data_IF_286046406722
#
_entry.id   IF_286046406722
#
_cell.length_a   1.000
_cell.length_b   1.000
_cell.length_c   1.000
_cell.angle_alpha   90.00
_cell.angle_beta   90.00
_cell.angle_gamma   90.00
#
_symmetry.space_group_name_H-M   'P 1'
#
loop_
_entity.id
_entity.type
_entity.pdbx_description
1 polymer ?
#
# COMPACT_ATOMS: atom_id res chain seq x y z
N UNK A 1 46.22 68.80 14.45
CA UNK A 1 45.16 69.57 15.50
C UNK A 1 43.58 68.94 15.54
N UNK A 2 43.11 68.96 16.55
CA UNK A 2 41.95 68.82 16.71
C UNK A 2 41.06 67.68 15.81
N UNK A 3 40.27 67.44 16.43
CA UNK A 3 39.32 67.07 18.08
C UNK A 3 38.43 65.97 18.36
N UNK A 4 38.28 65.38 19.10
CA UNK A 4 37.34 64.37 19.19
C UNK A 4 35.62 64.13 19.57
N UNK A 5 34.98 63.03 19.04
CA UNK A 5 33.71 62.99 19.76
C UNK A 5 32.79 61.72 19.27
N UNK A 6 33.03 61.06 21.15
CA UNK A 6 32.56 59.88 21.79
C UNK A 6 30.91 59.92 20.65
N UNK A 7 30.14 58.83 20.59
CA UNK A 7 28.87 58.83 21.02
C UNK A 7 28.70 57.33 21.11
N UNK A 8 28.50 56.76 21.93
CA UNK A 8 27.19 55.88 22.64
C UNK A 8 27.16 54.65 22.09
N UNK A 9 27.12 53.39 22.53
CA UNK A 9 26.22 52.11 22.74
C UNK A 9 25.00 52.43 22.78
N UNK A 10 24.50 51.88 21.46
CA UNK A 10 23.21 51.23 21.62
C UNK A 10 23.32 49.63 21.43
N UNK A 11 22.35 49.34 22.98
CA UNK A 11 22.43 47.78 23.13
C UNK A 11 21.01 47.23 22.30
N UNK A 12 21.36 46.64 20.87
CA UNK A 12 19.95 45.99 20.22
C UNK A 12 19.66 44.69 20.71
N UNK A 13 18.42 44.89 21.68
CA UNK A 13 18.13 43.46 22.13
C UNK A 13 17.74 42.27 21.25
N UNK A 14 18.19 41.08 21.23
CA UNK A 14 17.90 40.07 20.72
C UNK A 14 16.19 39.77 20.94
N UNK A 15 15.48 39.74 19.83
CA UNK A 15 14.39 39.45 20.23
C UNK A 15 14.09 38.37 19.44
N UNK A 16 14.21 37.01 20.29
CA UNK A 16 13.48 35.40 20.17
C UNK A 16 12.73 35.78 19.61
N UNK A 17 12.18 35.57 18.01
CA UNK A 17 11.31 34.77 17.79
C UNK A 17 10.48 33.49 17.72
N UNK A 18 10.00 33.07 18.90
CA UNK A 18 10.53 31.66 18.85
C UNK A 18 9.08 31.43 17.86
N UNK A 19 9.19 31.32 16.54
CA UNK A 19 7.97 30.45 15.71
C UNK A 19 7.64 28.92 16.28
N UNK A 20 6.55 28.96 17.27
CA UNK A 20 5.34 28.03 17.36
C UNK A 20 5.26 27.18 16.02
N UNK A 21 6.20 26.22 15.72
CA UNK A 21 5.75 25.82 14.16
C UNK A 21 4.41 24.84 14.90
N UNK A 22 3.06 25.57 14.26
CA UNK A 22 1.62 25.30 14.78
C UNK A 22 1.81 23.87 13.54
N UNK A 23 1.42 22.37 14.25
CA UNK A 23 1.13 21.26 13.35
C UNK A 23 0.07 21.85 13.21
N UNK A 24 -0.37 21.94 11.72
CA UNK A 24 -1.73 21.88 11.18
C UNK A 24 -2.33 20.44 11.19
N UNK A 25 -2.85 20.10 12.42
CA UNK A 25 -3.42 18.42 12.13
C UNK A 25 -4.53 18.78 11.13
N UNK A 26 -4.72 18.58 9.79
CA UNK A 26 -5.35 18.90 8.84
C UNK A 26 -5.92 17.71 8.76
N UNK A 27 -6.91 17.72 9.81
CA UNK A 27 -8.54 16.65 9.56
C UNK A 27 -8.80 16.19 8.50
N UNK A 28 -8.37 15.41 7.74
CA UNK A 28 -8.85 15.15 6.83
C UNK A 28 -10.02 14.61 6.52
N UNK A 29 -10.98 15.40 6.42
CA UNK A 29 -12.64 14.90 6.32
C UNK A 29 -12.58 14.11 4.62
N UNK A 30 -12.56 12.58 5.07
CA UNK A 30 -12.87 11.87 4.11
C UNK A 30 -14.26 11.93 3.59
N UNK A 31 -14.34 12.17 2.31
CA UNK A 31 -15.63 11.92 1.62
C UNK A 31 -16.10 10.61 1.45
N UNK A 32 -16.47 10.05 2.11
CA UNK A 32 -17.01 8.36 2.56
C UNK A 32 -18.14 7.99 1.25
N UNK A 33 -18.94 8.95 0.66
CA UNK A 33 -19.19 8.97 -0.79
C UNK A 33 -18.57 8.36 -1.74
N UNK A 34 -17.74 9.21 -1.74
CA UNK A 34 -16.98 9.61 -2.94
C UNK A 34 -15.63 8.78 -3.02
N UNK A 35 -15.32 7.99 -1.74
CA UNK A 35 -13.55 7.66 -1.63
C UNK A 35 -13.96 6.19 -1.04
N UNK A 36 -13.20 5.01 -1.38
CA UNK A 36 -13.20 3.55 -1.11
C UNK A 36 -11.71 3.38 -0.53
N UNK A 37 -11.97 2.44 0.73
CA UNK A 37 -11.01 1.60 1.26
C UNK A 37 -10.41 0.40 0.50
N UNK A 38 -8.77 0.38 -0.17
CA UNK A 38 -8.91 -1.00 -0.11
C UNK A 38 -7.53 -1.67 0.21
N UNK A 39 -8.02 -2.66 1.03
CA UNK A 39 -7.52 -3.82 2.19
C UNK A 39 -6.79 -5.10 1.01
N UNK A 40 -5.38 -4.70 0.77
CA UNK A 40 -4.50 -5.93 0.32
C UNK A 40 -4.40 -6.68 0.95
N UNK A 41 -4.73 -7.87 0.47
CA UNK A 41 -3.63 -9.32 0.56
C UNK A 41 -4.01 -9.26 2.27
N UNK A 42 -4.53 -9.39 2.83
CA UNK A 42 -4.23 -9.36 4.64
C UNK A 42 -4.55 -10.72 4.41
N UNK A 43 -4.00 -11.87 4.26
CA UNK A 43 -4.37 -13.76 4.31
C UNK A 43 -3.24 -14.33 5.28
N UNK A 44 -3.61 -15.25 5.75
CA UNK A 44 -2.58 -16.12 6.48
C UNK A 44 -1.36 -16.12 5.99
N UNK A 45 -0.90 -16.32 4.76
CA UNK A 45 -0.03 -16.76 3.70
C UNK A 45 0.98 -15.45 4.01
N UNK A 46 0.09 -14.26 3.94
CA UNK A 46 1.24 -13.28 4.54
C UNK A 46 1.37 -12.44 6.37
N UNK A 47 0.87 -13.56 6.84
CA UNK A 47 0.88 -13.00 8.41
C UNK A 47 1.63 -14.24 8.79
N UNK A 48 2.66 -13.96 10.21
CA UNK A 48 2.89 -14.79 10.81
C UNK A 48 2.85 -16.00 11.00
N UNK A 49 3.36 -17.19 10.71
CA UNK A 49 3.60 -18.56 10.32
C UNK A 49 2.83 -18.87 8.66
N UNK A 50 2.50 -17.94 8.03
CA UNK A 50 2.53 -18.15 6.60
C UNK A 50 3.76 -18.73 5.47
N UNK A 51 3.49 -19.27 4.38
CA UNK A 51 4.33 -19.87 3.55
C UNK A 51 4.96 -18.06 3.22
N UNK A 52 4.70 -16.82 2.62
CA UNK A 52 5.10 -16.01 2.81
C UNK A 52 5.17 -15.08 3.54
N UNK A 53 5.44 -15.44 4.58
CA UNK A 53 5.07 -14.33 6.01
C UNK A 53 6.01 -12.79 5.89
N UNK A 54 5.58 -11.47 5.99
CA UNK A 54 5.98 -10.51 6.29
C UNK A 54 6.12 -10.09 7.95
N UNK A 55 7.41 -9.77 8.76
CA UNK A 55 7.53 -9.44 9.79
C UNK A 55 6.44 -8.33 10.55
N UNK A 56 5.66 -8.75 11.32
CA UNK A 56 4.58 -8.27 12.02
C UNK A 56 3.61 -7.43 11.27
N UNK A 57 3.06 -8.62 10.29
CA UNK A 57 1.93 -8.05 9.41
C UNK A 57 0.64 -8.18 10.25
N UNK A 58 0.36 -8.72 11.20
CA UNK A 58 -0.85 -9.25 12.12
C UNK A 58 -1.01 -7.54 12.58
N UNK A 59 -0.02 -7.19 12.83
CA UNK A 59 -0.32 -5.92 13.63
C UNK A 59 -1.13 -4.76 13.32
N UNK A 60 -0.96 -5.13 11.78
CA UNK A 60 -1.90 -3.64 11.14
C UNK A 60 -3.12 -4.13 11.33
N UNK A 61 -3.53 -4.82 11.65
CA UNK A 61 -4.89 -5.99 11.57
C UNK A 61 -5.72 -4.93 12.11
N UNK A 62 -5.46 -4.74 13.39
CA UNK A 62 -6.66 -3.84 14.66
C UNK A 62 -6.48 -2.74 13.73
N UNK A 63 -5.97 -1.91 12.92
CA UNK A 63 -6.21 -0.69 12.54
C UNK A 63 -6.77 -0.75 11.52
N UNK A 64 -6.54 -1.15 10.70
CA UNK A 64 -7.42 -1.68 9.29
C UNK A 64 -8.94 -1.69 9.71
N UNK A 65 -9.16 -3.00 10.55
CA UNK A 65 -10.44 -3.05 10.84
C UNK A 65 -10.74 -1.61 11.46
N UNK A 66 -10.70 -0.44 12.23
CA UNK A 66 -11.04 0.52 12.64
C UNK A 66 -11.22 1.41 11.19
N UNK A 67 -10.14 1.75 10.53
CA UNK A 67 -10.13 2.20 9.39
C UNK A 67 -11.25 1.60 8.88
N UNK A 68 -11.79 0.41 8.56
CA UNK A 68 -12.76 0.01 7.00
C UNK A 68 -14.38 0.56 7.81
N UNK A 69 -14.54 1.20 9.03
CA UNK A 69 -15.80 1.68 9.75
C UNK A 69 -15.82 3.39 9.04
N UNK A 70 -14.96 3.92 8.54
CA UNK A 70 -14.83 5.19 8.26
C UNK A 70 -15.01 5.26 6.37
N UNK A 71 -15.18 4.26 6.13
CA UNK A 71 -15.85 4.21 4.39
C UNK A 71 -16.87 2.95 4.33
N UNK A 72 -17.98 3.69 3.43
CA UNK A 72 -18.90 3.23 3.08
C UNK A 72 -18.69 2.10 1.40
N UNK A 73 -17.53 2.61 0.86
CA UNK A 73 -17.28 1.64 0.10
C UNK A 73 -15.38 1.00 0.43
N UNK A 74 -15.66 -0.59 0.99
CA UNK A 74 -14.59 -1.15 1.60
C UNK A 74 -14.63 -2.79 0.07
N UNK A 75 -13.42 -2.72 -0.41
CA UNK A 75 -13.21 -4.02 -1.13
C UNK A 75 -11.45 -4.19 -0.26
N UNK A 76 -11.67 -5.68 -0.34
CA UNK A 76 -10.71 -6.66 -0.02
C UNK A 76 -10.05 -7.19 -1.55
N UNK A 77 -8.97 -7.49 -1.14
CA UNK A 77 -8.21 -8.09 -2.21
C UNK A 77 -7.31 -9.22 -1.61
N UNK A 78 -7.59 -10.82 -2.65
CA UNK A 78 -6.78 -11.79 -2.10
C UNK A 78 -5.68 -12.48 -3.27
N UNK A 79 -4.90 -12.63 -2.94
CA UNK A 79 -3.95 -13.67 -4.01
C UNK A 79 -4.63 -15.04 -3.72
N UNK A 80 -4.71 -15.16 -5.01
CA UNK A 80 -5.15 -16.47 -5.28
C UNK A 80 -4.61 -17.50 -6.46
N UNK A 81 -3.72 -18.26 -5.90
CA UNK A 81 -2.72 -18.35 -7.25
C UNK A 81 -2.82 -20.36 -7.49
N UNK A 82 -3.14 -20.59 -8.47
CA UNK A 82 -3.28 -22.15 -8.68
C UNK A 82 -1.64 -22.68 -8.53
N UNK A 83 -1.72 -23.58 -8.41
CA UNK A 83 -0.21 -24.60 -7.74
C UNK A 83 1.09 -24.52 -8.62
N UNK A 84 0.25 -24.59 -10.05
CA UNK A 84 1.41 -24.61 -10.84
C UNK A 84 1.71 -23.28 -11.46
N UNK A 85 1.33 -22.04 -10.12
CA UNK A 85 1.92 -20.59 -11.06
C UNK A 85 2.99 -20.14 -11.43
N UNK A 86 3.49 -19.53 -12.27
CA UNK A 86 4.41 -19.14 -12.49
C UNK A 86 5.66 -18.10 -11.85
N UNK A 87 4.66 -17.71 -10.69
CA UNK A 87 5.85 -16.65 -9.93
C UNK A 87 6.28 -17.54 -8.87
N UNK A 88 6.07 -19.10 -8.77
CA UNK A 88 6.65 -19.42 -7.28
C UNK A 88 7.78 -20.67 -8.25
N UNK A 89 8.80 -20.03 -6.92
CA UNK A 89 10.10 -20.95 -7.42
C UNK A 89 10.13 -22.21 -7.85
N UNK A 90 9.41 -23.09 -6.89
CA UNK A 90 9.15 -24.51 -7.23
C UNK A 90 8.90 -24.63 -8.37
N UNK A 91 8.22 -23.98 -9.02
CA UNK A 91 7.68 -24.63 -10.38
C UNK A 91 9.29 -24.04 -11.51
N UNK A 92 10.30 -24.03 -11.18
CA UNK A 92 11.15 -23.79 -12.27
C UNK A 92 12.59 -24.58 -11.43
N UNK A 93 12.89 -25.49 -12.38
CA UNK A 93 14.04 -25.79 -12.36
C UNK A 93 15.41 -24.98 -12.16
N UNK A 94 16.12 -25.83 -10.98
CA UNK A 94 17.30 -24.75 -10.53
C UNK A 94 16.95 -22.88 -9.97
N UNK A 95 15.96 -23.04 -9.76
CA UNK A 95 16.04 -21.78 -9.12
C UNK A 95 15.13 -21.85 -7.41
N UNK A 96 15.48 -20.77 -6.75
CA UNK A 96 15.58 -20.47 -5.94
C UNK A 96 14.12 -19.15 -4.90
N UNK A 97 13.49 -19.27 -3.95
CA UNK A 97 13.35 -18.33 -3.63
C UNK A 97 13.83 -16.71 -3.75
N UNK A 98 13.01 -15.33 -4.21
CA UNK A 98 13.58 -14.08 -4.80
C UNK A 98 14.85 -14.12 -5.64
N UNK A 99 15.03 -14.90 -6.07
CA UNK A 99 15.54 -15.00 -7.41
C UNK A 99 14.83 -14.27 -8.39
N UNK A 100 15.12 -14.17 -9.62
CA UNK A 100 14.72 -13.45 -10.67
C UNK A 100 14.54 -14.57 -12.13
N UNK A 101 13.40 -14.19 -12.97
CA UNK A 101 13.31 -14.63 -14.69
C UNK A 101 12.64 -13.24 -15.38
N UNK A 102 13.07 -13.97 -16.37
CA UNK A 102 12.53 -12.76 -17.71
C UNK A 102 11.58 -13.75 -18.10
N UNK A 103 10.26 -12.86 -18.02
CA UNK A 103 9.07 -13.63 -18.57
C UNK A 103 8.75 -12.01 -19.74
N UNK A 104 7.78 -12.63 -20.76
CA UNK A 104 6.66 -11.65 -21.38
C UNK A 104 6.80 -10.26 -21.25
N UNK A 105 6.26 -10.28 -19.72
CA UNK A 105 5.65 -9.08 -19.50
C UNK A 105 6.66 -8.10 -18.81
N UNK A 106 8.38 -8.69 -18.82
CA UNK A 106 8.82 -8.09 -17.71
C UNK A 106 10.01 -9.04 -16.90
N UNK A 107 10.68 -8.72 -15.76
CA UNK A 107 11.17 -9.09 -14.98
C UNK A 107 10.27 -9.58 -14.17
N UNK A 108 10.08 -10.96 -13.33
CA UNK A 108 9.57 -11.80 -12.41
C UNK A 108 10.25 -12.14 -11.05
N UNK A 109 10.02 -11.65 -10.00
CA UNK A 109 10.37 -12.00 -8.73
C UNK A 109 10.10 -13.38 -8.64
N UNK A 110 10.88 -14.57 -7.96
CA UNK A 110 10.03 -15.95 -7.99
C UNK A 110 9.67 -16.09 -6.36
N UNK A 111 8.76 -16.42 -5.68
CA UNK A 111 8.18 -16.39 -4.68
C UNK A 111 8.35 -18.25 -4.18
N UNK A 112 8.66 -18.34 -2.87
CA UNK A 112 7.78 -19.32 -1.97
C UNK A 112 6.40 -19.31 -2.55
N UNK A 113 5.96 -20.71 -2.67
CA UNK A 113 4.22 -20.96 -2.92
C UNK A 113 3.86 -20.48 -1.59
N UNK A 114 2.76 -19.52 -1.95
CA UNK A 114 1.74 -19.06 -1.49
C UNK A 114 0.37 -18.74 -1.59
N UNK A 115 -0.50 -18.60 -0.37
CA UNK A 115 -1.65 -18.50 -1.03
C UNK A 115 -2.22 -19.38 -2.22
N UNK A 116 -2.03 -20.61 -2.37
CA UNK A 116 -2.57 -21.24 -3.29
C UNK A 116 -3.97 -21.76 -2.90
N UNK A 117 -4.63 -21.38 -3.75
CA UNK A 117 -6.19 -21.95 -4.05
C UNK A 117 -6.96 -23.03 -3.30
N UNK A 118 -7.61 -22.56 -2.48
CA UNK A 118 -8.21 -23.16 -1.55
C UNK A 118 -7.66 -24.25 -0.23
N UNK A 119 -6.36 -23.13 -0.18
CA UNK A 119 -6.02 -23.56 1.05
C UNK A 119 -5.81 -22.30 2.14
N UNK A 120 -5.68 -23.12 3.57
CA UNK A 120 -5.66 -22.07 4.39
C UNK A 120 -4.69 -21.01 4.41
N UNK A 121 -3.82 -21.02 3.58
CA UNK A 121 -2.61 -20.22 3.44
C UNK A 121 -3.02 -18.53 2.27
N UNK A 122 -4.23 -19.25 1.96
CA UNK A 122 -5.16 -18.29 1.11
C UNK A 122 -6.24 -17.38 1.27
N UNK A 123 -6.76 -18.13 2.33
CA UNK A 123 -7.83 -17.77 3.35
C UNK A 123 -7.71 -16.26 4.30
N UNK A 124 -8.45 -15.13 4.14
CA UNK A 124 -8.16 -14.04 4.96
C UNK A 124 -7.78 -14.64 6.21
N UNK A 125 -6.71 -13.06 7.08
CA UNK A 125 -6.95 -13.30 8.38
C UNK A 125 -7.97 -13.46 8.92
N UNK A 126 -8.46 -14.72 10.29
CA UNK A 126 -9.25 -14.46 11.39
C UNK A 126 -9.71 -13.45 11.74
N UNK A 127 -8.44 -12.52 12.42
CA UNK A 127 -8.86 -11.38 13.21
C UNK A 127 -9.24 -10.59 12.05
N UNK A 128 -9.02 -10.16 11.08
CA UNK A 128 -9.52 -9.06 9.91
C UNK A 128 -11.23 -9.43 9.86
N UNK A 129 -11.72 -8.33 10.46
CA UNK A 129 -13.70 -8.36 10.74
C UNK A 129 -13.89 -6.95 9.90
N UNK A 130 -14.10 -7.56 8.34
CA UNK A 130 -14.50 -6.38 7.63
C UNK A 130 -15.91 -6.88 7.44
N UNK A 131 -16.65 -7.23 7.67
CA UNK A 131 -18.14 -7.78 7.50
C UNK A 131 -18.52 -6.68 6.21
N UNK A 132 -18.54 -5.58 6.37
CA UNK A 132 -19.12 -4.53 5.41
C UNK A 132 -18.74 -4.49 4.38
N UNK A 133 -17.17 -5.28 3.60
CA UNK A 133 -16.74 -5.45 2.50
C UNK A 133 -17.72 -5.73 1.30
N UNK A 134 -17.57 -4.93 0.43
CA UNK A 134 -18.47 -5.43 -0.59
C UNK A 134 -18.25 -5.89 -1.87
N UNK A 135 -17.25 -6.12 -2.26
CA UNK A 135 -16.24 -6.49 -3.59
C UNK A 135 -14.69 -7.35 -2.70
N UNK A 136 -14.68 -8.65 -3.18
CA UNK A 136 -13.38 -9.26 -3.14
C UNK A 136 -12.78 -9.53 -4.38
N UNK A 137 -11.58 -8.59 -4.79
CA UNK A 137 -10.51 -8.92 -6.05
C UNK A 137 -9.92 -10.01 -5.50
N UNK A 138 -10.22 -11.51 -6.33
CA UNK A 138 -8.79 -12.59 -6.44
C UNK A 138 -8.24 -11.54 -7.35
N UNK A 139 -6.56 -12.01 -7.27
CA UNK A 139 -5.47 -11.81 -8.58
C UNK A 139 -4.67 -12.67 -8.27
N UNK A 140 -3.73 -12.54 -9.59
CA UNK A 140 -3.34 -14.31 -9.72
C UNK A 140 -3.47 -15.65 -10.13
N UNK A 141 -4.84 -15.37 -10.34
CA UNK A 141 -5.18 -16.84 -10.56
C UNK A 141 -4.88 -17.57 -12.27
N UNK A 142 -4.34 -16.57 -12.79
CA UNK A 142 -3.50 -17.07 -14.25
C UNK A 142 -2.37 -17.90 -14.04
N UNK A 143 -2.14 -18.97 -14.37
CA UNK A 143 -0.84 -19.58 -13.69
C UNK A 143 0.08 -18.85 -14.35
N UNK A 144 0.02 -18.24 -15.59
CA UNK A 144 0.95 -17.92 -16.80
C UNK A 144 1.06 -16.45 -16.67
N UNK A 145 0.58 -15.67 -15.67
CA UNK A 145 0.85 -14.39 -15.68
C UNK A 145 0.88 -13.88 -14.38
N UNK A 146 1.14 -13.00 -13.44
CA UNK A 146 1.67 -12.75 -12.13
C UNK A 146 0.64 -11.55 -11.75
N UNK A 147 0.10 -11.03 -10.83
CA UNK A 147 -0.45 -9.70 -10.38
C UNK A 147 -0.26 -9.37 -8.96
N UNK A 148 0.28 -8.08 -8.79
CA UNK A 148 0.57 -7.45 -7.52
C UNK A 148 -0.43 -6.48 -7.69
N UNK A 149 -1.26 -5.71 -8.51
CA UNK A 149 -2.24 -4.66 -8.53
C UNK A 149 -3.92 -5.39 -8.74
N UNK A 150 -4.56 -4.67 -7.82
CA UNK A 150 -5.69 -5.17 -7.95
C UNK A 150 -6.23 -4.34 -9.01
N UNK A 151 -6.14 -3.78 -9.86
CA UNK A 151 -6.70 -3.23 -11.38
C UNK A 151 -6.23 -4.13 -12.40
N UNK A 152 -4.58 -4.55 -12.57
CA UNK A 152 -4.58 -4.75 -13.90
C UNK A 152 -3.26 -5.95 -13.48
N UNK A 153 -3.14 -7.16 -13.98
CA UNK A 153 -2.62 -8.46 -13.74
C UNK A 153 -0.72 -7.85 -14.34
N UNK A 154 0.26 -8.58 -14.15
CA UNK A 154 1.11 -8.11 -14.72
C UNK A 154 1.96 -7.83 -16.32
N UNK A 155 0.90 -8.53 -16.96
CA UNK A 155 0.69 -8.38 -18.36
C UNK A 155 0.44 -6.63 -18.90
N UNK A 156 0.39 -6.29 -18.19
CA UNK A 156 -0.40 -4.77 -18.17
C UNK A 156 -1.25 -4.77 -19.83
N UNK A 157 -2.40 -5.96 -19.35
CA UNK A 157 -4.07 -5.85 -20.50
C UNK A 157 -4.69 -6.31 -19.92
N UNK A 158 -4.29 -7.52 -18.77
CA UNK A 158 -5.55 -8.24 -18.15
C UNK A 158 -5.86 -7.35 -16.87
N UNK A 159 -7.76 -6.88 -16.93
CA UNK A 159 -7.81 -5.97 -16.11
C UNK A 159 -8.77 -6.70 -14.88
N UNK A 160 -8.73 -6.60 -13.95
CA UNK A 160 -8.86 -7.05 -12.63
C UNK A 160 -10.67 -6.70 -12.87
N UNK A 161 -11.08 -5.65 -13.33
CA UNK A 161 -12.20 -5.33 -12.99
C UNK A 161 -12.56 -4.33 -12.10
N UNK A 162 -11.53 -4.28 -10.98
CA UNK A 162 -12.01 -2.90 -10.10
C UNK A 162 -12.03 -1.83 -10.30
N UNK A 163 -11.56 -1.32 -11.58
CA UNK A 163 -11.96 -0.15 -11.85
C UNK A 163 -13.27 0.55 -12.44
N UNK A 164 -13.89 -0.78 -13.04
CA UNK A 164 -15.36 -0.22 -13.28
C UNK A 164 -16.17 -0.68 -12.11
N UNK A 165 -15.92 -1.49 -11.33
CA UNK A 165 -16.83 -0.99 -9.63
C UNK A 165 -16.82 0.40 -9.69
N UNK A 166 -15.50 0.81 -9.11
CA UNK A 166 -14.74 1.89 -8.56
C UNK A 166 -16.16 3.28 -9.15
N UNK A 167 -15.99 3.12 -10.61
CA UNK A 167 -16.33 3.84 -11.50
C UNK A 167 -18.02 3.90 -11.33
N UNK A 168 -18.39 3.35 -11.31
CA UNK A 168 -20.30 2.67 -10.82
C UNK A 168 -20.22 3.11 -10.13
N UNK A 169 -19.25 3.06 -8.64
CA UNK A 169 -20.07 3.65 -7.56
C UNK A 169 -18.92 5.37 -7.35
N UNK A 170 -19.01 5.81 -8.40
CA UNK A 170 -18.57 7.15 -8.40
C UNK A 170 -17.56 7.48 -7.62
N UNK A 171 -16.53 6.68 -7.39
CA UNK A 171 -15.40 6.54 -6.15
C UNK A 171 -13.88 7.30 -7.15
N UNK A 172 -13.80 8.93 -7.53
CA UNK A 172 -12.73 9.12 -7.44
C UNK A 172 -11.41 9.07 -6.50
N UNK A 173 -11.65 9.04 -5.52
CA UNK A 173 -10.72 9.02 -4.21
C UNK A 173 -10.22 7.38 -3.32
N UNK A 174 -9.13 7.00 -3.82
CA UNK A 174 -8.97 5.75 -2.98
C UNK A 174 -7.71 5.51 -1.80
N UNK A 175 -7.85 4.64 -0.84
CA UNK A 175 -7.60 4.81 0.74
C UNK A 175 -6.57 3.38 0.56
N UNK A 176 -5.45 3.08 0.27
CA UNK A 176 -5.18 1.56 -0.26
C UNK A 176 -4.07 1.58 1.38
N UNK A 177 -4.50 0.42 2.01
CA UNK A 177 -3.44 -0.64 3.15
C UNK A 177 -3.15 -1.98 2.83
N UNK A 178 -2.81 -2.74 4.16
CA UNK A 178 -2.25 -4.05 3.53
C UNK A 178 -1.41 -4.57 3.26
N UNK A 179 -0.35 -5.42 2.63
CA UNK A 179 0.38 -6.50 2.46
C UNK A 179 0.40 -6.53 0.77
N UNK A 180 2.04 -6.39 0.22
CA UNK A 180 3.10 -5.76 1.11
C UNK A 180 3.52 -4.65 0.36
N UNK A 181 4.06 -3.52 1.22
CA UNK A 181 3.95 -1.84 0.70
C UNK A 181 4.56 -1.92 -0.58
N UNK A 182 5.69 -3.08 -0.69
CA UNK A 182 6.78 -2.15 -1.59
C UNK A 182 6.13 -3.38 -3.05
N UNK A 183 5.21 -4.16 -3.07
CA UNK A 183 4.67 -5.06 -3.80
C UNK A 183 3.47 -4.79 -4.30
N UNK A 184 2.15 -5.41 -3.59
CA UNK A 184 0.89 -5.70 -4.18
C UNK A 184 0.52 -3.94 -3.91
N UNK A 185 0.85 -3.26 -2.25
CA UNK A 185 0.42 -1.78 -2.17
C UNK A 185 0.66 -0.88 -3.17
N UNK A 186 1.81 -0.98 -3.55
CA UNK A 186 2.31 0.14 -4.40
C UNK A 186 2.18 0.13 -5.67
N UNK A 187 2.11 -1.55 -6.41
CA UNK A 187 1.57 -1.66 -7.41
C UNK A 187 0.04 -1.16 -7.72
N UNK A 188 -0.78 -1.42 -7.05
CA UNK A 188 -2.33 -1.02 -6.89
C UNK A 188 -1.95 0.43 -6.62
N UNK A 189 -1.43 1.20 -5.69
CA UNK A 189 -1.17 2.07 -5.71
C UNK A 189 -0.91 3.38 -6.92
N UNK A 190 0.11 2.75 -7.60
CA UNK A 190 1.02 3.37 -9.11
C UNK A 190 -0.36 3.51 -9.72
N UNK A 191 -1.25 2.05 -10.25
CA UNK A 191 -2.09 1.89 -11.01
C UNK A 191 -3.26 2.55 -11.06
N UNK A 192 -3.85 2.91 -9.59
CA UNK A 192 -5.08 4.01 -8.71
C UNK A 192 -4.68 5.25 -9.60
N UNK A 193 -3.30 5.70 -9.44
CA UNK A 193 -2.87 6.73 -9.59
C UNK A 193 -3.25 7.08 -11.29
N UNK A 194 -2.35 6.06 -11.88
CA UNK A 194 -1.77 6.19 -13.47
C UNK A 194 -3.85 6.09 -14.16
N UNK A 195 -4.85 5.78 -13.52
CA UNK A 195 -6.55 5.38 -13.91
C UNK A 195 -7.18 6.56 -13.62
N UNK A 196 -5.96 7.51 -13.02
CA UNK A 196 -6.60 8.89 -12.47
C UNK A 196 -7.57 8.89 -10.90
N UNK A 197 -7.78 8.23 -10.33
CA UNK A 197 -7.84 8.59 -8.82
C UNK A 197 -6.82 9.00 -8.10
N UNK A 198 -7.23 9.73 -7.23
CA UNK A 198 -6.65 10.69 -5.81
C UNK A 198 -6.29 8.91 -5.08
N UNK A 199 -5.14 9.21 -4.64
CA UNK A 199 -4.65 7.87 -3.99
C UNK A 199 -3.90 8.36 -2.80
N UNK A 200 -4.15 7.30 -1.77
CA UNK A 200 -3.40 7.53 -0.84
C UNK A 200 -3.16 6.46 -0.14
N UNK A 201 -2.09 6.38 0.55
CA UNK A 201 -1.62 4.88 1.17
C UNK A 201 -1.09 5.37 2.69
N UNK A 202 -1.67 4.69 3.26
CA UNK A 202 -1.97 4.81 5.22
C UNK A 202 -1.09 3.82 5.54
N UNK A 203 0.72 4.21 5.92
CA UNK A 203 1.86 3.89 6.28
C UNK A 203 1.56 2.92 7.08
N UNK A 204 1.51 3.42 8.32
CA UNK A 204 0.73 2.08 9.50
C UNK A 204 -0.23 1.24 9.83
N UNK A 205 -0.73 1.49 8.43
CA UNK A 205 -1.63 0.39 8.27
C UNK A 205 -1.00 -0.45 6.79
N UNK A 206 -0.02 -0.29 6.74
CA UNK A 206 0.75 -1.55 5.72
C UNK A 206 1.89 -1.94 6.38
N UNK A 207 2.28 -2.95 5.96
CA UNK A 207 4.16 -3.57 6.21
C UNK A 207 4.80 -4.09 4.59
N UNK A 208 5.90 -4.23 5.21
CA UNK A 208 6.75 -4.54 3.94
C UNK A 208 7.71 -5.66 3.86
N UNK A 209 8.18 -6.37 3.05
CA UNK A 209 9.04 -7.36 2.83
C UNK A 209 10.53 -6.60 2.66
N UNK A 210 10.74 -5.68 2.19
CA UNK A 210 12.00 -4.77 1.97
C UNK A 210 12.69 -5.68 1.27
N UNK A 211 12.55 -6.46 0.21
CA UNK A 211 13.36 -6.88 -0.34
C UNK A 211 14.85 -6.44 -1.37
N UNK A 212 15.54 -6.31 -0.42
CA UNK A 212 17.09 -5.54 -1.53
C UNK A 212 16.75 -4.25 -1.39
N UNK A 213 15.95 -3.41 -0.24
CA UNK A 213 15.59 -2.10 -0.47
C UNK A 213 14.19 -1.34 -1.72
N UNK A 214 13.44 -2.54 -1.38
CA UNK A 214 12.13 -2.46 -2.38
C UNK A 214 11.49 -1.46 -1.85
N UNK A 215 10.76 -0.94 -0.29
CA UNK A 215 10.32 -0.41 0.40
C UNK A 215 10.89 0.90 -0.22
N UNK A 216 11.97 1.47 0.24
CA UNK A 216 12.68 2.69 0.00
C UNK A 216 12.05 2.73 -1.70
N UNK A 217 12.88 1.97 -2.71
CA UNK A 217 12.62 2.36 -3.85
C UNK A 217 10.92 2.21 -4.54
N UNK A 218 9.74 1.69 -3.73
CA UNK A 218 8.75 1.54 -3.80
C UNK A 218 8.00 3.39 -3.14
N UNK A 219 7.92 3.41 -2.24
CA UNK A 219 7.97 4.72 -1.62
C UNK A 219 8.32 5.85 -2.69
N UNK A 220 9.15 5.60 -3.35
CA UNK A 220 10.01 7.03 -4.05
C UNK A 220 9.30 6.81 -5.35
N UNK A 221 8.74 5.92 -5.30
CA UNK A 221 8.01 5.80 -7.06
C UNK A 221 6.80 6.33 -6.79
N UNK A 222 5.82 5.87 -5.66
CA UNK A 222 4.75 6.17 -5.68
C UNK A 222 4.46 7.55 -4.76
N UNK A 223 5.52 8.61 -4.41
CA UNK A 223 5.69 9.73 -4.33
C UNK A 223 5.72 10.82 -5.69
N UNK A 224 6.27 10.03 -6.34
CA UNK A 224 6.80 10.65 -7.93
C UNK A 224 5.32 10.44 -8.53
N UNK A 225 4.83 9.94 -8.37
CA UNK A 225 3.57 9.80 -9.09
C UNK A 225 2.71 10.67 -7.99
N UNK A 226 2.77 10.98 -7.30
CA UNK A 226 1.91 12.20 -6.47
C UNK A 226 0.82 11.36 -5.42
N UNK A 227 1.06 10.21 -5.38
CA UNK A 227 0.05 9.19 -4.33
C UNK A 227 0.88 9.75 -2.84
N UNK A 228 -0.23 9.78 -2.11
CA UNK A 228 0.08 10.81 -0.51
C UNK A 228 0.42 9.53 0.61
N UNK A 229 1.40 9.56 1.09
CA UNK A 229 1.73 8.64 2.48
C UNK A 229 1.26 9.43 3.57
N UNK A 230 0.39 9.08 4.35
CA UNK A 230 -0.61 9.47 5.45
C UNK A 230 -0.29 8.53 6.75
N UNK A 231 -0.78 8.63 7.94
CA UNK A 231 -1.21 7.93 8.72
C UNK A 231 -2.25 7.62 9.28
N UNK A 232 -2.79 6.61 9.83
CA UNK A 232 -4.23 6.10 10.15
C UNK A 232 -4.98 7.67 11.15
N UNK A 233 -4.24 7.97 11.71
CA UNK A 233 -5.01 9.14 12.45
C UNK A 233 -5.54 10.03 11.79
N UNK A 234 -5.13 10.50 10.66
CA UNK A 234 -5.56 11.60 9.58
C UNK A 234 -7.01 11.07 9.33
N UNK A 235 -7.48 10.00 9.54
CA UNK A 235 -9.03 9.61 9.12
C UNK A 235 -9.71 9.13 10.39
N UNK A 236 -9.31 8.81 11.56
CA UNK A 236 -9.29 8.23 12.88
C UNK A 236 -9.73 9.33 14.02
N UNK A 237 -9.28 10.21 13.56
CA UNK A 237 -9.23 11.69 14.38
C UNK A 237 -10.57 11.70 14.90
#
# INVERSE_FOLDING_TARGET
>A
MKSWAMASQTTIGSVWCSKKRSRLNIEMQTDSKHSALIVVDVQNGFTPGGNLAVTDADQIIPVINQLAHQFETVVLTQDWHPDQHISFADNHAHKAPFETIELPYGTQVLWPKHCVQGTQDAEFHPDLDIPTAQLIIRKGFHANIDSYSAFMEADRKTPTGLKGYLQEHQIDTVYIVGIATDFCVAWTALDAAQMGFKTFVIEDACKAIDLNGSLHSAWQSMLEQGIQRIQSAAILA
#
